data_IF_677535474951
#
_entry.id   IF_677535474951
#
_cell.length_a   1.000
_cell.length_b   1.000
_cell.length_c   1.000
_cell.angle_alpha   90.00
_cell.angle_beta   90.00
_cell.angle_gamma   90.00
#
_symmetry.space_group_name_H-M   'P 1'
#
loop_
_entity.id
_entity.type
_entity.pdbx_description
1 polymer ?
#
# COMPACT_ATOMS: atom_id res chain seq x y z
N UNK A 1 -31.08 -5.86 39.62
CA UNK A 1 -29.24 -6.82 39.37
C UNK A 1 -28.54 -5.82 38.51
N UNK A 2 -27.76 -5.02 38.91
CA UNK A 2 -26.73 -4.76 38.22
C UNK A 2 -25.24 -6.01 37.91
N UNK A 3 -25.28 -6.13 36.90
CA UNK A 3 -24.00 -7.38 36.78
C UNK A 3 -22.87 -6.15 36.19
N UNK A 4 -22.22 -6.58 37.35
CA UNK A 4 -20.50 -5.88 37.74
C UNK A 4 -19.77 -6.84 36.42
N UNK A 5 -19.10 -6.26 35.59
CA UNK A 5 -18.29 -6.83 34.57
C UNK A 5 -17.01 -6.59 35.54
N UNK A 6 -16.57 -7.53 35.97
CA UNK A 6 -15.36 -7.33 36.73
C UNK A 6 -14.39 -7.74 35.93
N UNK A 7 -13.76 -6.14 35.70
CA UNK A 7 -12.80 -5.99 34.35
C UNK A 7 -11.33 -7.17 35.01
N UNK A 8 -11.52 -7.92 34.40
CA UNK A 8 -10.16 -9.07 35.25
C UNK A 8 -8.81 -8.56 34.47
N UNK A 9 -7.71 -8.02 35.10
CA UNK A 9 -6.57 -7.32 33.98
C UNK A 9 -5.67 -8.81 33.73
N UNK A 10 -5.95 -9.03 32.63
CA UNK A 10 -4.98 -9.86 32.03
C UNK A 10 -3.61 -10.14 32.63
N UNK A 11 -2.94 -10.89 33.17
CA UNK A 11 -1.13 -10.82 33.67
C UNK A 11 -0.50 -10.28 32.26
N UNK A 12 -0.27 -9.19 31.73
CA UNK A 12 0.42 -9.20 30.60
C UNK A 12 1.91 -8.96 31.07
N UNK A 13 2.77 -9.75 31.17
CA UNK A 13 4.22 -9.05 31.27
C UNK A 13 4.57 -8.01 30.14
N UNK A 14 4.61 -6.91 31.02
CA UNK A 14 5.19 -5.78 30.23
C UNK A 14 6.67 -5.69 30.08
N UNK A 15 7.50 -5.99 28.83
CA UNK A 15 8.13 -5.40 28.13
C UNK A 15 8.76 -4.27 29.66
N UNK A 16 9.57 -4.43 30.42
CA UNK A 16 10.51 -3.84 31.48
C UNK A 16 10.81 -2.07 30.99
N UNK A 17 10.87 -1.94 29.39
CA UNK A 17 11.01 -0.74 29.09
C UNK A 17 9.91 -0.14 28.56
N UNK A 18 8.19 -0.77 28.40
CA UNK A 18 7.14 0.32 28.17
C UNK A 18 6.51 0.72 29.82
N UNK A 19 6.28 1.71 30.21
CA UNK A 19 6.54 2.73 31.53
C UNK A 19 4.90 3.17 31.22
N UNK A 20 4.37 3.79 32.42
CA UNK A 20 3.28 4.99 32.14
C UNK A 20 4.20 5.74 32.86
N UNK A 21 3.99 7.04 32.19
CA UNK A 21 4.45 8.45 32.72
C UNK A 21 3.41 9.06 33.92
N UNK A 22 3.86 10.55 34.42
CA UNK A 22 3.38 10.77 35.38
C UNK A 22 1.81 11.97 34.82
N UNK A 23 2.21 11.86 33.45
CA UNK A 23 1.30 12.67 32.63
C UNK A 23 0.22 12.01 32.24
N UNK A 24 0.24 10.53 32.44
CA UNK A 24 -0.45 9.66 31.80
C UNK A 24 -0.30 9.08 30.70
N UNK A 25 0.71 9.35 29.87
CA UNK A 25 1.00 8.66 28.76
C UNK A 25 2.35 7.48 29.08
N UNK A 26 1.97 6.79 28.05
CA UNK A 26 2.97 5.43 27.42
C UNK A 26 4.01 6.05 27.24
N UNK A 27 5.50 5.47 27.32
CA UNK A 27 6.70 5.56 26.81
C UNK A 27 7.19 4.61 26.81
N UNK A 28 8.29 4.47 25.97
CA UNK A 28 8.99 3.35 25.12
C UNK A 28 10.37 4.06 24.89
N UNK A 29 11.42 3.54 25.09
CA UNK A 29 12.88 4.30 24.51
C UNK A 29 13.08 3.64 23.14
N UNK A 30 14.37 4.42 22.34
CA UNK A 30 14.22 4.20 20.78
C UNK A 30 14.69 3.44 21.22
N UNK A 31 15.23 2.56 20.39
CA UNK A 31 16.07 1.41 20.17
C UNK A 31 17.86 1.53 19.66
N UNK A 32 17.50 2.92 19.04
CA UNK A 32 19.17 3.11 18.34
C UNK A 32 19.20 4.17 19.44
N UNK A 33 18.80 5.19 19.41
CA UNK A 33 19.56 6.51 20.55
C UNK A 33 18.70 6.88 22.08
N UNK A 34 17.76 5.49 22.37
CA UNK A 34 17.31 5.15 23.55
C UNK A 34 16.34 6.95 24.45
N UNK A 35 16.05 7.49 23.28
CA UNK A 35 15.32 9.06 23.35
C UNK A 35 13.31 8.04 23.81
N UNK A 36 12.60 9.04 24.85
CA UNK A 36 11.58 8.51 25.04
C UNK A 36 10.46 9.19 23.66
N UNK A 37 9.30 7.93 23.58
CA UNK A 37 8.56 8.15 22.68
C UNK A 37 7.50 8.20 23.62
N UNK A 38 6.21 9.05 23.58
CA UNK A 38 5.33 9.20 23.86
C UNK A 38 4.11 8.59 23.40
N UNK A 39 3.33 7.56 23.70
CA UNK A 39 2.23 7.21 23.15
C UNK A 39 0.52 7.15 24.45
N UNK A 40 -0.39 7.96 23.73
CA UNK A 40 -1.90 8.06 24.59
C UNK A 40 -2.08 6.44 24.93
N UNK A 41 -2.22 5.63 24.26
CA UNK A 41 -2.60 4.16 24.16
C UNK A 41 -1.47 3.25 24.59
N UNK A 42 -1.39 2.44 25.51
CA UNK A 42 -0.56 1.11 26.05
C UNK A 42 -0.45 0.17 24.88
N UNK A 43 -1.20 0.04 23.59
CA UNK A 43 -1.20 -1.19 23.01
C UNK A 43 -0.15 -0.68 21.84
N UNK A 44 -0.25 0.77 21.89
CA UNK A 44 0.50 1.32 20.92
C UNK A 44 1.80 1.27 21.14
N UNK A 45 2.15 1.64 22.53
CA UNK A 45 3.43 1.87 23.07
C UNK A 45 4.45 0.09 22.72
N UNK A 46 3.47 -0.84 23.26
CA UNK A 46 3.86 -2.52 23.44
C UNK A 46 4.04 -3.01 21.87
N UNK A 47 3.38 -2.87 20.99
CA UNK A 47 3.63 -2.93 18.99
C UNK A 47 4.58 -2.47 19.09
N UNK A 48 4.97 -0.97 18.75
CA UNK A 48 6.30 0.03 18.72
C UNK A 48 7.18 -0.74 19.28
N UNK A 49 7.10 -1.23 20.67
CA UNK A 49 8.10 -1.63 21.31
C UNK A 49 8.65 -3.13 20.50
N UNK A 50 7.75 -4.10 20.84
CA UNK A 50 7.86 -5.38 20.21
C UNK A 50 8.68 -5.17 18.61
N UNK A 51 8.22 -4.18 18.01
CA UNK A 51 8.47 -4.00 16.32
C UNK A 51 9.70 -3.62 16.50
N UNK A 52 10.49 -3.30 17.34
CA UNK A 52 11.46 -2.52 17.30
C UNK A 52 11.64 -0.58 16.46
N UNK A 53 10.48 0.05 16.56
CA UNK A 53 10.38 0.55 15.81
C UNK A 53 11.40 1.73 16.72
N UNK A 54 12.46 2.73 15.92
CA UNK A 54 12.37 3.60 16.01
C UNK A 54 12.03 5.51 16.12
N UNK A 55 12.52 6.18 16.74
CA UNK A 55 11.87 7.24 17.09
C UNK A 55 11.79 8.03 15.78
N UNK A 56 10.97 9.23 15.04
CA UNK A 56 11.67 9.84 14.08
C UNK A 56 12.82 10.59 13.86
N UNK A 57 13.23 10.78 14.21
CA UNK A 57 14.63 11.45 14.54
C UNK A 57 15.66 10.43 13.89
N UNK A 58 15.64 9.14 14.59
CA UNK A 58 16.66 8.52 14.03
C UNK A 58 15.63 7.80 12.63
N UNK A 59 14.22 7.58 12.62
CA UNK A 59 13.84 7.22 11.61
C UNK A 59 14.99 7.65 10.27
N UNK A 60 14.28 8.97 10.33
CA UNK A 60 14.77 10.16 9.46
C UNK A 60 16.30 10.42 9.31
N UNK A 61 17.50 9.73 9.93
CA UNK A 61 18.62 9.71 9.99
C UNK A 61 18.81 8.10 9.08
N UNK A 62 18.38 7.49 8.95
CA UNK A 62 18.73 6.57 8.18
C UNK A 62 18.84 6.95 6.72
N UNK A 63 20.26 6.65 6.29
CA UNK A 63 20.31 6.72 4.42
C UNK A 63 19.09 5.80 4.31
N UNK A 64 18.40 6.47 3.52
CA UNK A 64 17.04 5.95 2.58
C UNK A 64 16.92 4.77 1.99
N UNK A 65 17.18 3.71 2.49
CA UNK A 65 16.78 2.41 1.42
C UNK A 65 15.56 2.50 1.41
N UNK A 66 14.47 3.31 1.58
CA UNK A 66 13.47 4.00 1.46
C UNK A 66 13.30 5.34 0.39
N UNK A 67 14.62 5.49 -0.57
CA UNK A 67 14.24 6.38 -1.27
C UNK A 67 13.62 6.00 -2.25
N UNK A 68 12.12 5.86 -2.44
CA UNK A 68 11.22 6.24 -3.99
C UNK A 68 11.71 7.56 -4.19
N UNK A 69 12.70 7.28 -5.52
CA UNK A 69 13.72 8.69 -6.11
C UNK A 69 12.50 9.90 -5.92
N UNK A 70 12.94 10.95 -6.06
CA UNK A 70 12.01 12.19 -5.22
C UNK A 70 10.82 12.50 -6.54
N UNK A 71 11.67 12.39 -8.11
CA UNK A 71 10.53 12.24 -8.78
C UNK A 71 9.41 11.22 -9.06
N UNK A 72 9.68 10.27 -8.44
CA UNK A 72 8.48 8.93 -8.78
C UNK A 72 7.08 9.89 -7.51
N UNK A 73 7.85 10.65 -6.62
CA UNK A 73 6.56 10.77 -5.70
C UNK A 73 5.37 11.91 -6.43
N UNK A 74 6.39 12.63 -7.08
CA UNK A 74 5.75 13.28 -8.42
C UNK A 74 4.56 13.07 -9.84
N UNK A 75 4.98 11.66 -9.43
CA UNK A 75 4.39 10.72 -11.05
C UNK A 75 3.20 10.25 -10.16
N UNK A 76 3.01 9.63 -9.16
CA UNK A 76 2.44 8.45 -8.23
C UNK A 76 2.51 8.57 -7.44
N UNK A 77 1.38 8.87 -6.30
CA UNK A 77 0.99 8.60 -5.31
C UNK A 77 1.24 7.52 -3.96
N UNK A 78 2.04 7.85 -3.42
CA UNK A 78 2.88 6.67 -2.62
C UNK A 78 1.46 6.11 -1.81
N UNK A 79 0.53 6.54 -1.05
CA UNK A 79 -0.98 6.39 -0.45
C UNK A 79 -1.60 5.19 -1.42
N UNK A 80 -1.57 5.69 -2.79
CA UNK A 80 -2.29 5.09 -3.68
C UNK A 80 -1.91 3.48 -4.12
N UNK A 81 -0.05 3.34 -4.24
CA UNK A 81 0.44 2.71 -4.88
C UNK A 81 0.02 1.63 -3.68
N UNK A 82 0.80 1.98 -2.21
CA UNK A 82 0.56 1.04 -0.90
C UNK A 82 -1.03 0.28 -0.53
N UNK A 83 -2.20 1.37 -1.54
CA UNK A 83 -3.33 0.34 -1.43
C UNK A 83 -3.08 -0.91 -2.30
N UNK A 84 -2.19 -0.84 -3.39
CA UNK A 84 -2.42 -2.19 -4.19
C UNK A 84 -2.08 -3.20 -3.80
N UNK A 85 -0.61 -2.80 -2.99
CA UNK A 85 0.47 -3.74 -2.01
C UNK A 85 -0.21 -4.53 -0.92
N UNK A 86 -1.19 -3.93 -0.33
CA UNK A 86 -2.37 -4.48 1.08
C UNK A 86 -3.12 -4.88 0.37
N UNK A 87 -3.74 -4.94 -0.32
CA UNK A 87 -4.78 -5.42 -1.32
C UNK A 87 -4.40 -6.97 -1.63
N UNK A 88 -3.16 -6.87 -2.36
CA UNK A 88 -2.46 -7.80 -2.72
C UNK A 88 -2.70 -9.00 -1.61
N UNK A 89 -1.75 -8.28 -0.71
CA UNK A 89 -1.58 -9.39 1.13
C UNK A 89 -2.75 -9.73 1.46
N UNK A 90 -3.74 -8.88 1.22
CA UNK A 90 -5.20 -9.42 1.87
C UNK A 90 -5.76 -10.68 1.22
N UNK A 91 -5.23 -10.86 -0.13
CA UNK A 91 -5.97 -11.28 -1.18
C UNK A 91 -4.93 -13.02 -1.42
N UNK A 92 -3.58 -13.01 -0.65
CA UNK A 92 -2.67 -13.81 -0.98
C UNK A 92 -2.12 -13.56 -2.26
N UNK A 93 -1.53 -12.98 -3.01
CA UNK A 93 -1.43 -12.41 -4.28
C UNK A 93 -0.13 -11.79 -4.35
N UNK A 94 1.24 -12.57 -4.95
CA UNK A 94 2.63 -12.53 -4.68
C UNK A 94 2.24 -10.80 -5.41
N UNK A 95 3.31 -9.99 -4.02
CA UNK A 95 4.16 -8.81 -4.69
C UNK A 95 5.21 -8.52 -4.17
N UNK A 96 5.93 -8.38 -5.25
CA UNK A 96 7.30 -8.00 -6.13
C UNK A 96 7.50 -7.51 -7.30
N UNK A 97 6.79 -5.88 -6.55
CA UNK A 97 7.13 -4.78 -7.59
C UNK A 97 7.23 -3.73 -6.58
N UNK A 98 8.16 -3.16 -6.92
CA UNK A 98 9.06 -1.61 -5.91
C UNK A 98 8.03 -0.54 -6.78
N UNK A 99 7.86 0.45 -5.74
CA UNK A 99 7.24 1.67 -5.43
C UNK A 99 7.83 2.44 -7.21
N UNK A 100 8.95 2.65 -7.00
CA UNK A 100 9.78 3.16 -7.89
C UNK A 100 9.15 2.30 -9.83
N UNK A 101 9.60 1.00 -9.88
CA UNK A 101 9.14 0.31 -10.72
C UNK A 101 7.88 0.62 -11.47
N UNK A 102 6.96 0.52 -11.00
CA UNK A 102 5.30 0.62 -11.05
C UNK A 102 5.06 2.54 -11.70
N UNK A 103 5.90 3.00 -10.70
CA UNK A 103 6.34 4.59 -11.30
C UNK A 103 6.47 5.15 -12.62
N UNK A 104 7.77 4.13 -12.64
CA UNK A 104 8.97 4.23 -14.09
C UNK A 104 8.15 3.63 -15.20
N UNK A 105 7.28 2.39 -14.58
CA UNK A 105 6.00 2.05 -15.66
C UNK A 105 4.94 3.24 -16.42
N UNK A 106 4.75 3.61 -15.66
CA UNK A 106 3.80 4.38 -15.90
C UNK A 106 4.49 5.88 -16.71
N UNK A 107 5.51 6.11 -16.11
CA UNK A 107 6.25 7.02 -17.34
C UNK A 107 6.58 6.26 -18.98
N UNK A 108 7.21 5.19 -19.42
CA UNK A 108 6.95 4.20 -19.85
C UNK A 108 6.09 4.51 -20.64
N UNK A 109 4.46 4.28 -20.17
CA UNK A 109 3.76 3.89 -20.68
C UNK A 109 2.94 5.94 -21.67
N UNK A 110 3.42 6.78 -21.25
CA UNK A 110 3.47 7.93 -21.38
C UNK A 110 1.80 8.64 -21.13
N UNK A 111 1.57 8.07 -19.50
CA UNK A 111 1.13 8.03 -18.84
C UNK A 111 -0.46 7.83 -19.77
N UNK A 112 -0.53 6.79 -20.24
CA UNK A 112 -1.57 6.24 -21.04
C UNK A 112 -1.50 5.08 -20.67
N UNK A 113 -3.22 4.55 -20.83
CA UNK A 113 -3.71 2.78 -20.80
C UNK A 113 -3.10 1.98 -21.67
N UNK A 114 -2.40 0.91 -20.81
CA UNK A 114 -1.93 0.53 -22.21
C UNK A 114 -2.30 -0.50 -23.31
N UNK A 115 -3.67 -0.65 -23.04
CA UNK A 115 -5.08 -1.50 -23.40
C UNK A 115 -5.82 -0.40 -24.68
N UNK A 116 -6.02 0.78 -24.26
CA UNK A 116 -6.84 2.02 -25.21
C UNK A 116 -6.17 3.25 -25.32
N UNK A 117 -4.69 3.20 -24.82
CA UNK A 117 -4.49 4.65 -25.08
C UNK A 117 -5.22 5.67 -24.87
N UNK A 118 -5.67 5.71 -23.60
CA UNK A 118 -6.98 6.34 -23.09
C UNK A 118 -5.59 7.61 -22.06
N UNK A 119 -5.48 8.61 -21.74
CA UNK A 119 -4.67 9.28 -20.67
C UNK A 119 -5.31 8.82 -19.46
N UNK A 120 -4.36 8.56 -18.64
CA UNK A 120 -4.91 8.14 -16.95
C UNK A 120 -3.72 9.04 -15.96
N UNK A 121 -4.27 9.03 -14.90
CA UNK A 121 -3.72 9.93 -13.64
C UNK A 121 -3.37 9.13 -12.75
N UNK A 122 -2.28 8.90 -11.85
CA UNK A 122 -1.99 8.10 -10.60
C UNK A 122 -2.42 9.19 -9.09
N UNK A 123 -2.00 10.58 -9.71
CA UNK A 123 -1.90 11.71 -8.68
C UNK A 123 -2.96 12.05 -7.54
N UNK A 124 -4.38 12.31 -8.37
CA UNK A 124 -5.67 13.05 -8.01
C UNK A 124 -6.15 12.01 -7.48
N UNK A 125 -6.68 12.11 -6.27
CA UNK A 125 -7.73 11.24 -5.84
C UNK A 125 -8.90 11.04 -6.37
N UNK A 126 -9.75 12.41 -6.62
CA UNK A 126 -10.86 12.86 -7.50
C UNK A 126 -10.66 12.77 -8.74
N UNK A 127 -9.59 12.78 -9.80
CA UNK A 127 -9.42 13.09 -10.72
C UNK A 127 -8.58 11.45 -11.31
N UNK A 128 -8.35 10.69 -10.58
CA UNK A 128 -7.19 9.42 -10.67
C UNK A 128 -8.14 8.09 -11.47
N UNK A 129 -7.67 7.68 -12.94
CA UNK A 129 -8.37 7.16 -13.64
C UNK A 129 -7.82 6.18 -13.72
N UNK A 130 -5.84 6.26 -13.42
CA UNK A 130 -5.15 4.96 -13.61
C UNK A 130 -5.76 3.77 -12.49
N UNK A 131 -5.07 2.78 -12.89
CA UNK A 131 -5.25 1.81 -12.15
C UNK A 131 -4.14 0.29 -12.59
N UNK A 132 -3.72 -0.13 -11.74
CA UNK A 132 -2.87 -1.06 -11.88
C UNK A 132 -3.15 -2.76 -12.20
N UNK A 133 -3.13 -3.01 -13.34
CA UNK A 133 -3.29 -4.38 -13.68
C UNK A 133 -2.10 -4.94 -13.62
N UNK A 134 -2.33 -6.45 -13.69
CA UNK A 134 -1.85 -8.25 -13.83
C UNK A 134 -2.41 -8.63 -15.45
N UNK A 135 -1.32 -8.22 -15.92
CA UNK A 135 -1.51 -9.19 -17.71
C UNK A 135 -1.88 -10.38 -17.16
N UNK A 136 -1.34 -11.11 -16.59
CA UNK A 136 -1.92 -12.45 -16.35
C UNK A 136 -2.80 -12.43 -15.14
N UNK A 137 -3.58 -12.46 -15.08
CA UNK A 137 -4.03 -12.66 -13.35
C UNK A 137 -4.45 -13.84 -12.73
N UNK A 138 -3.19 -14.76 -13.01
CA UNK A 138 -2.65 -15.81 -12.40
C UNK A 138 -1.54 -16.03 -11.68
N UNK A 139 -0.84 -14.78 -12.37
CA UNK A 139 0.26 -14.79 -11.24
C UNK A 139 0.40 -13.36 -10.74
N UNK A 140 1.57 -13.42 -9.80
CA UNK A 140 0.97 -11.73 -8.86
C UNK A 140 1.29 -10.76 -9.31
N UNK A 141 1.69 -9.70 -8.65
CA UNK A 141 2.18 -8.65 -9.12
C UNK A 141 3.51 -8.26 -9.43
N UNK A 142 4.23 -9.21 -10.17
CA UNK A 142 5.91 -9.38 -10.67
C UNK A 142 6.12 -8.63 -11.87
N UNK A 143 7.49 -8.08 -11.65
CA UNK A 143 8.04 -7.44 -13.05
C UNK A 143 7.92 -8.24 -13.84
N UNK A 144 7.15 -7.31 -15.34
CA UNK A 144 6.90 -8.05 -16.46
C UNK A 144 5.54 -8.30 -16.66
N UNK A 145 4.11 -8.11 -15.54
CA UNK A 145 2.90 -8.87 -15.31
C UNK A 145 2.57 -7.75 -14.92
N UNK A 146 2.77 -6.52 -14.86
CA UNK A 146 2.29 -5.24 -14.45
C UNK A 146 1.76 -4.28 -15.65
N UNK A 147 1.05 -3.87 -15.49
CA UNK A 147 0.54 -3.00 -16.26
C UNK A 147 -0.84 -1.35 -15.69
N UNK A 148 -0.41 -0.87 -16.37
CA UNK A 148 -1.13 0.51 -15.68
C UNK A 148 -1.96 0.45 -16.91
N UNK A 149 -3.65 0.34 -16.50
CA UNK A 149 -4.78 0.77 -17.33
C UNK A 149 -5.66 1.69 -16.89
N UNK A 150 -6.13 2.05 -17.70
CA UNK A 150 -8.03 2.74 -17.15
C UNK A 150 -8.65 2.12 -16.41
N UNK A 151 -9.28 2.57 -15.13
CA UNK A 151 -9.94 1.72 -14.48
C UNK A 151 -10.90 1.03 -14.81
N UNK A 152 -12.01 1.91 -15.55
CA UNK A 152 -12.61 1.03 -16.36
C UNK A 152 -12.47 0.05 -17.08
N UNK A 153 -11.47 -0.25 -17.65
CA UNK A 153 -10.82 -1.31 -18.30
C UNK A 153 -10.53 -2.68 -17.53
N UNK A 154 -9.88 -1.96 -16.04
CA UNK A 154 -9.58 -3.00 -15.39
C UNK A 154 -10.81 -3.31 -14.70
N UNK A 155 -11.71 -2.72 -14.48
CA UNK A 155 -12.97 -3.64 -13.82
C UNK A 155 -14.18 -3.96 -14.81
N UNK A 156 -13.19 -4.01 -16.56
CA UNK A 156 -14.46 -4.32 -17.60
C UNK A 156 -13.25 -6.24 -17.56
N UNK A 157 -12.28 -5.60 -17.61
CA UNK A 157 -11.18 -7.30 -17.64
C UNK A 157 -11.26 -7.89 -16.30
N UNK A 158 -11.39 -7.69 -15.19
CA UNK A 158 -11.43 -8.31 -14.27
C UNK A 158 -10.33 -9.61 -13.77
N UNK A 159 -10.27 -10.85 -14.05
CA UNK A 159 -10.00 -11.90 -13.82
C UNK A 159 -9.10 -12.63 -15.25
N UNK A 160 -10.01 -12.15 -16.11
CA UNK A 160 -9.78 -12.29 -17.48
C UNK A 160 -8.17 -12.16 -18.51
N UNK A 161 -7.81 -13.20 -19.00
CA UNK A 161 -6.45 -12.83 -19.89
C UNK A 161 -6.67 -11.37 -20.38
N UNK A 162 -5.44 -11.30 -21.01
CA UNK A 162 -5.59 -10.29 -21.48
C UNK A 162 -6.37 -10.53 -22.76
N UNK A 163 -5.62 -11.88 -23.61
CA UNK A 163 -6.37 -12.19 -24.96
C UNK A 163 -7.92 -12.07 -24.72
N UNK A 164 -8.37 -13.04 -23.81
CA UNK A 164 -9.91 -13.09 -23.84
C UNK A 164 -10.21 -12.06 -23.40
N UNK A 165 -9.98 -11.00 -22.77
CA UNK A 165 -10.83 -9.56 -23.11
C UNK A 165 -10.14 -8.96 -24.24
N UNK A 166 -9.50 -8.82 -25.12
CA UNK A 166 -9.30 -8.17 -26.15
C UNK A 166 -10.16 -8.66 -27.24
N UNK A 167 -9.96 -10.09 -27.05
CA UNK A 167 -11.07 -11.16 -28.24
C UNK A 167 -12.46 -10.69 -27.76
N UNK A 168 -13.08 -10.54 -26.04
CA UNK A 168 -14.51 -10.07 -25.80
C UNK A 168 -14.38 -8.62 -26.77
N UNK A 169 -13.61 -7.49 -26.95
CA UNK A 169 -13.81 -6.17 -27.24
C UNK A 169 -14.09 -6.57 -28.67
N UNK A 170 -13.25 -7.09 -29.39
CA UNK A 170 -13.30 -6.91 -31.03
C UNK A 170 -14.52 -7.73 -31.32
N UNK A 171 -15.31 -8.82 -30.33
CA UNK A 171 -16.45 -9.31 -30.86
C UNK A 171 -17.71 -8.59 -30.43
N UNK A 172 -17.53 -7.78 -29.40
CA UNK A 172 -18.69 -6.88 -29.67
C UNK A 172 -18.49 -5.55 -30.28
N UNK A 173 -17.06 -5.42 -30.79
CA UNK A 173 -17.08 -4.02 -31.89
C UNK A 173 -17.56 -4.29 -32.89
N UNK A 174 -17.44 -5.76 -32.99
CA UNK A 174 -18.18 -6.14 -34.48
C UNK A 174 -19.46 -6.76 -35.06
N UNK A 175 -19.95 -6.88 -33.49
CA UNK A 175 -21.34 -6.83 -33.91
C UNK A 175 -21.96 -5.28 -33.42
N UNK A 176 -21.77 -4.76 -33.07
CA UNK A 176 -22.26 -3.61 -32.68
C UNK A 176 -22.04 -2.68 -33.98
N UNK A 177 -22.76 -2.40 -34.73
CA UNK A 177 -22.33 -1.16 -35.64
C UNK A 177 -23.06 0.13 -35.25
N UNK A 178 -21.99 0.77 -35.22
CA UNK A 178 -22.50 2.23 -34.63
C UNK A 178 -22.65 3.26 -35.86
#
# INVERSE_FOLDING_TARGET
>A
MEYIIAFMPLPINLPKEVYRGNDGRWYKPCPLCGEEQSYLRRNYAIISFNEGKECKACSNKRPENNSHKGWAKEVLRLSFAKKYEINAVMRKIDWDVTFDYIAELLIDQDFKCSLTGWDISAMDVAGNSASLDRIDSNIGYVKGNVQWVHKMVNMCKQHYTQEDFIYMCKSVANKVKW
#
